data_IF_580831042128
#
_entry.id   IF_580831042128
#
_cell.length_a   1.000
_cell.length_b   1.000
_cell.length_c   1.000
_cell.angle_alpha   90.00
_cell.angle_beta   90.00
_cell.angle_gamma   90.00
#
_symmetry.space_group_name_H-M   'P 1'
#
loop_
_entity.id
_entity.type
_entity.pdbx_description
1 polymer ?
#
# COMPACT_ATOMS: atom_id res chain seq x y z
N UNK A 1 -11.70 -6.88 -11.33
CA UNK A 1 -11.96 -6.04 -10.76
C UNK A 1 -13.29 -5.18 -11.37
N UNK A 2 -12.98 -4.57 -12.78
CA UNK A 2 -14.28 -4.28 -13.78
C UNK A 2 -16.18 -4.92 -13.32
N UNK A 3 -15.87 -6.01 -13.73
CA UNK A 3 -16.98 -7.26 -13.56
C UNK A 3 -17.72 -7.03 -12.39
N UNK A 4 -16.43 -7.50 -10.80
CA UNK A 4 -16.87 -7.17 -9.88
C UNK A 4 -17.43 -5.77 -9.23
N UNK A 5 -17.18 -4.71 -9.56
CA UNK A 5 -17.16 -2.90 -9.48
C UNK A 5 -16.72 -2.90 -7.97
N UNK A 6 -15.40 -3.75 -7.69
CA UNK A 6 -14.83 -3.69 -6.73
C UNK A 6 -13.41 -3.85 -6.76
N UNK A 7 -12.65 -2.78 -5.94
CA UNK A 7 -11.13 -2.40 -6.16
C UNK A 7 -10.80 -3.39 -4.98
N UNK A 8 -10.19 -4.90 -5.65
CA UNK A 8 -9.59 -5.92 -4.97
C UNK A 8 -8.41 -6.52 -5.86
N UNK A 9 -6.93 -6.62 -4.98
CA UNK A 9 -6.18 -7.34 -5.40
C UNK A 9 -6.20 -8.60 -5.79
N UNK A 10 -7.47 -9.29 -5.42
CA UNK A 10 -7.95 -10.66 -5.67
C UNK A 10 -9.11 -10.72 -5.58
N UNK A 11 -10.11 -11.65 -6.89
CA UNK A 11 -11.29 -12.00 -6.26
C UNK A 11 -11.34 -13.33 -5.84
N UNK A 12 -12.70 -13.70 -4.80
CA UNK A 12 -13.40 -15.02 -5.27
C UNK A 12 -12.85 -15.80 -6.44
N UNK A 13 -11.97 -16.84 -6.22
CA UNK A 13 -12.09 -17.59 -7.28
C UNK A 13 -10.99 -17.07 -8.30
N UNK A 14 -10.40 -15.78 -8.30
CA UNK A 14 -8.95 -15.17 -8.79
C UNK A 14 -7.75 -16.32 -8.63
N UNK A 15 -6.99 -16.34 -9.76
CA UNK A 15 -5.40 -16.61 -9.41
C UNK A 15 -5.01 -15.78 -8.65
N UNK A 16 -3.79 -16.25 -7.70
CA UNK A 16 -3.20 -14.84 -7.73
C UNK A 16 -2.03 -14.28 -8.21
N UNK A 17 -1.48 -13.37 -8.10
CA UNK A 17 -0.75 -12.20 -9.02
C UNK A 17 0.39 -12.81 -9.69
N UNK A 18 1.13 -14.56 -8.78
CA UNK A 18 1.82 -14.97 -9.48
C UNK A 18 1.87 -15.91 -10.43
N UNK A 19 0.47 -16.74 -10.32
CA UNK A 19 0.19 -17.53 -11.04
C UNK A 19 -0.33 -16.55 -12.62
N UNK A 20 -0.86 -15.27 -12.23
CA UNK A 20 -1.40 -14.78 -13.27
C UNK A 20 -0.01 -14.10 -14.28
N UNK A 21 1.34 -13.70 -13.56
CA UNK A 21 2.59 -13.47 -13.87
C UNK A 21 3.04 -14.96 -14.74
N UNK A 22 2.87 -15.54 -13.87
CA UNK A 22 3.39 -16.96 -15.05
C UNK A 22 2.60 -17.90 -15.75
N UNK A 23 1.59 -17.67 -15.92
CA UNK A 23 0.48 -17.84 -17.29
C UNK A 23 0.62 -16.73 -18.23
N UNK A 24 1.35 -15.54 -18.01
CA UNK A 24 1.82 -14.35 -18.75
C UNK A 24 3.40 -14.90 -19.73
N UNK A 25 3.84 -15.95 -18.88
CA UNK A 25 5.47 -16.45 -19.75
C UNK A 25 6.40 -15.28 -18.34
N UNK A 26 5.58 -14.53 -17.82
CA UNK A 26 6.58 -13.72 -16.70
C UNK A 26 7.37 -14.22 -15.51
N UNK A 27 8.67 -14.87 -16.01
CA UNK A 27 9.40 -15.38 -14.65
C UNK A 27 9.97 -14.68 -13.50
N UNK A 28 8.94 -14.19 -12.37
CA UNK A 28 9.46 -13.36 -11.84
C UNK A 28 9.89 -13.88 -10.34
N UNK A 29 11.13 -12.59 -10.02
CA UNK A 29 11.83 -13.19 -8.74
C UNK A 29 11.06 -11.98 -7.37
N UNK A 30 10.35 -10.88 -8.33
CA UNK A 30 9.65 -10.05 -7.16
C UNK A 30 8.43 -9.25 -8.01
N UNK A 31 7.00 -9.85 -7.15
CA UNK A 31 5.88 -8.83 -7.99
C UNK A 31 5.18 -7.71 -6.65
N UNK A 32 4.78 -6.66 -6.97
CA UNK A 32 4.23 -5.90 -6.77
C UNK A 32 3.09 -5.15 -7.26
N UNK A 33 1.77 -4.75 -7.03
CA UNK A 33 0.77 -4.33 -7.91
C UNK A 33 -0.01 -3.23 -7.33
N UNK A 34 -0.22 -2.12 -8.09
CA UNK A 34 -0.77 -0.72 -7.53
C UNK A 34 -2.22 -0.95 -8.12
N UNK A 35 -3.48 -0.85 -7.56
CA UNK A 35 -4.99 -0.81 -8.31
C UNK A 35 -5.03 0.73 -7.63
N UNK A 36 -5.99 1.18 -8.47
CA UNK A 36 -6.71 2.81 -8.12
C UNK A 36 -8.25 2.62 -9.13
N UNK A 37 -9.13 3.42 -8.57
CA UNK A 37 -10.62 3.56 -9.02
C UNK A 37 -10.73 5.33 -9.13
N UNK A 38 -11.64 5.44 -10.09
CA UNK A 38 -11.70 7.17 -10.41
C UNK A 38 -10.68 7.83 -11.12
N UNK A 39 -9.57 8.18 -10.78
CA UNK A 39 -8.70 9.03 -11.90
C UNK A 39 -8.99 9.06 -13.38
N UNK A 40 -9.20 10.54 -13.43
CA UNK A 40 -9.41 10.60 -15.04
C UNK A 40 -8.59 10.52 -15.76
N UNK A 41 -6.76 10.82 -15.55
CA UNK A 41 -5.79 11.32 -16.16
C UNK A 41 -4.89 10.29 -15.58
N UNK A 42 -4.15 10.00 -16.59
CA UNK A 42 -2.53 9.55 -15.60
C UNK A 42 -1.98 10.51 -14.99
N UNK A 43 -2.23 11.48 -14.69
CA UNK A 43 -1.29 12.64 -13.60
C UNK A 43 -2.29 12.49 -12.51
N UNK A 44 -3.32 12.44 -12.97
CA UNK A 44 -4.47 12.38 -10.95
C UNK A 44 -4.36 10.63 -11.12
N UNK A 45 -3.70 9.84 -11.22
CA UNK A 45 -3.53 8.69 -11.43
C UNK A 45 -1.97 8.65 -10.15
N UNK A 46 -1.30 8.81 -11.14
CA UNK A 46 0.21 9.62 -10.78
C UNK A 46 0.30 9.88 -9.13
N UNK A 47 -0.47 11.71 -9.38
CA UNK A 47 -0.55 12.02 -7.99
C UNK A 47 -1.09 11.05 -7.11
N UNK A 48 -2.03 10.18 -7.21
CA UNK A 48 -2.93 9.31 -5.78
C UNK A 48 -2.02 8.45 -5.65
N UNK A 49 -1.21 7.36 -6.59
CA UNK A 49 0.10 7.14 -5.85
C UNK A 49 1.13 7.96 -5.51
N UNK A 50 1.61 8.69 -5.75
CA UNK A 50 2.67 9.31 -4.99
C UNK A 50 2.13 9.95 -3.80
N UNK A 51 0.53 10.05 -3.19
CA UNK A 51 0.36 10.73 -2.61
C UNK A 51 0.55 9.33 -1.25
N UNK A 52 0.37 7.82 -1.81
CA UNK A 52 0.59 6.61 -1.01
C UNK A 52 2.03 6.16 -0.80
N UNK A 53 2.50 6.27 0.45
CA UNK A 53 4.03 6.05 0.42
C UNK A 53 4.55 4.71 0.26
N UNK A 54 3.71 3.31 0.17
CA UNK A 54 3.90 2.18 -0.47
C UNK A 54 3.96 2.27 -2.14
N UNK A 55 2.93 2.64 -2.73
CA UNK A 55 2.94 2.66 -4.20
C UNK A 55 3.84 3.99 -4.77
N UNK A 56 4.36 5.24 -3.55
CA UNK A 56 5.10 5.85 -4.15
C UNK A 56 6.80 5.15 -4.23
N UNK A 57 6.95 4.47 -2.80
CA UNK A 57 8.04 3.04 -2.91
C UNK A 57 8.09 2.55 -4.06
N UNK A 58 7.16 1.78 -4.30
CA UNK A 58 7.05 0.79 -5.75
C UNK A 58 7.60 1.18 -6.70
N UNK A 59 6.85 2.71 -6.80
CA UNK A 59 7.32 3.74 -8.01
C UNK A 59 8.76 4.27 -8.16
N UNK A 60 9.82 3.75 -7.23
CA UNK A 60 10.87 4.29 -6.89
C UNK A 60 11.82 3.02 -6.70
N UNK A 61 11.06 2.02 -6.53
CA UNK A 61 12.12 0.88 -6.17
C UNK A 61 13.37 0.54 -6.99
N UNK A 62 14.13 0.29 -6.44
CA UNK A 62 15.40 -0.27 -7.19
C UNK A 62 15.21 -1.65 -7.54
N UNK A 63 14.18 -2.21 -6.97
CA UNK A 63 14.21 -3.74 -7.41
C UNK A 63 12.86 -4.20 -8.19
N UNK A 64 12.79 -2.88 -9.13
CA UNK A 64 11.36 -2.98 -10.36
C UNK A 64 12.15 -2.34 -11.08
N UNK A 65 12.51 -3.89 -12.04
CA UNK A 65 12.93 -2.94 -13.96
C UNK A 65 11.62 -3.11 -14.66
N UNK A 66 10.97 -3.88 -14.33
CA UNK A 66 9.55 -4.09 -15.11
C UNK A 66 8.06 -3.76 -15.07
N UNK A 67 7.32 -2.70 -15.77
CA UNK A 67 5.86 -2.41 -15.16
C UNK A 67 4.88 -2.58 -16.69
N UNK A 68 4.12 -3.31 -15.98
CA UNK A 68 2.27 -3.08 -16.63
C UNK A 68 1.20 -2.49 -16.15
N UNK A 69 1.04 -2.22 -17.52
CA UNK A 69 -0.26 -0.75 -16.95
C UNK A 69 -1.29 -1.59 -17.58
N UNK A 70 -2.34 -1.17 -17.37
CA UNK A 70 -4.28 -1.73 -17.79
C UNK A 70 -4.94 -0.75 -17.16
N UNK A 71 -5.99 -0.25 -18.16
CA UNK A 71 -6.90 0.83 -17.46
C UNK A 71 -8.08 0.30 -18.30
N UNK A 72 -9.24 0.14 -17.55
CA UNK A 72 -10.55 0.63 -18.07
C UNK A 72 -11.76 0.46 -16.88
N UNK A 73 -12.74 1.29 -17.48
CA UNK A 73 -14.26 1.02 -16.75
C UNK A 73 -13.68 2.11 -15.67
N UNK A 74 -13.02 3.29 -15.74
CA UNK A 74 -12.47 4.10 -14.35
C UNK A 74 -11.43 3.14 -13.50
N UNK A 75 -11.23 2.25 -13.81
CA UNK A 75 -10.07 1.25 -13.15
C UNK A 75 -8.81 0.98 -13.64
N UNK A 76 -7.46 0.97 -12.82
CA UNK A 76 -6.17 1.27 -13.05
C UNK A 76 -5.24 0.19 -12.50
N UNK A 77 -4.48 -0.50 -13.07
CA UNK A 77 -3.76 -1.58 -12.75
C UNK A 77 -2.29 -1.30 -13.06
N UNK A 78 -1.48 -1.31 -12.09
CA UNK A 78 0.12 -1.04 -12.76
C UNK A 78 0.56 -2.29 -11.87
N UNK A 79 1.35 -4.01 -12.42
CA UNK A 79 1.76 -4.44 -11.87
C UNK A 79 3.38 -4.24 -12.31
N UNK A 80 4.53 -3.53 -11.18
CA UNK A 80 6.04 -3.99 -10.87
C UNK A 80 6.45 -5.71 -10.97
N UNK A 81 7.50 -5.74 -11.46
CA UNK A 81 8.35 -6.66 -11.43
C UNK A 81 9.82 -6.63 -11.58
N UNK A 82 10.29 -7.60 -11.45
CA UNK A 82 11.64 -8.00 -11.70
C UNK A 82 11.60 -9.41 -11.98
N UNK A 83 12.30 -9.68 -13.39
CA UNK A 83 12.27 -11.10 -13.74
C UNK A 83 13.50 -11.63 -12.69
N UNK A 84 13.26 -13.15 -12.59
CA UNK A 84 14.73 -13.90 -12.23
C UNK A 84 15.76 -13.72 -13.27
N UNK A 85 15.87 -13.35 -14.43
CA UNK A 85 17.01 -13.27 -15.13
C UNK A 85 17.62 -12.54 -14.75
N UNK A 86 17.16 -11.25 -14.16
CA UNK A 86 18.51 -10.21 -13.43
C UNK A 86 17.99 -10.07 -12.31
N UNK A 87 19.48 -9.71 -12.26
CA UNK A 87 19.82 -8.82 -10.73
C UNK A 87 18.72 -7.82 -10.44
N UNK A 88 17.63 -7.44 -9.82
CA UNK A 88 16.61 -6.60 -9.43
C UNK A 88 17.88 -5.29 -8.74
N UNK A 89 18.40 -4.98 -9.34
CA UNK A 89 18.94 -3.42 -8.76
C UNK A 89 19.10 -2.32 -9.30
N UNK A 90 18.47 -2.04 -10.50
CA UNK A 90 18.48 -1.30 -11.53
C UNK A 90 18.61 0.47 -10.62
N UNK A 91 18.99 0.73 -9.58
CA UNK A 91 19.88 1.85 -8.93
C UNK A 91 21.05 2.08 -8.90
N UNK A 92 22.03 0.85 -9.35
CA UNK A 92 23.23 0.77 -9.96
C UNK A 92 23.50 1.26 -11.07
N UNK A 93 24.81 1.98 -11.35
CA UNK A 93 24.91 2.68 -12.68
C UNK A 93 24.51 1.62 -13.69
N UNK A 94 24.32 1.80 -14.92
CA UNK A 94 23.53 0.51 -15.78
C UNK A 94 24.96 0.12 -16.40
N UNK A 95 25.55 -0.76 -16.03
CA UNK A 95 26.88 -1.97 -16.16
C UNK A 95 25.87 -2.86 -17.06
N UNK A 96 25.82 -3.00 -18.15
CA UNK A 96 25.65 -3.55 -19.25
C UNK A 96 26.10 -4.87 -18.90
N UNK A 97 25.68 -6.02 -18.39
CA UNK A 97 25.71 -7.12 -18.38
C UNK A 97 26.23 -7.91 -19.80
N UNK A 98 26.62 -7.38 -20.52
CA UNK A 98 27.01 -8.20 -21.29
C UNK A 98 26.69 -9.79 -21.75
N UNK A 99 25.06 -10.24 -21.97
CA UNK A 99 25.19 -11.41 -22.29
C UNK A 99 24.92 -11.53 -23.88
N UNK A 100 25.78 -11.77 -24.57
CA UNK A 100 25.85 -12.17 -26.39
C UNK A 100 24.24 -13.07 -26.19
N UNK A 101 23.13 -11.95 -26.99
CA UNK A 101 22.03 -12.78 -27.82
C UNK A 101 22.14 -12.14 -29.23
N UNK A 102 21.88 -12.69 -29.83
CA UNK A 102 21.98 -12.81 -31.37
C UNK A 102 20.51 -11.62 -31.77
N UNK A 103 20.82 -10.63 -32.80
CA UNK A 103 19.86 -9.77 -32.22
C UNK A 103 18.88 -10.17 -34.20
N UNK A 104 17.44 -10.15 -34.27
CA UNK A 104 17.33 -10.13 -35.88
C UNK A 104 17.00 -8.87 -36.51
N UNK A 105 16.96 -8.86 -37.51
CA UNK A 105 17.11 -8.09 -38.64
C UNK A 105 16.88 -6.78 -38.73
N UNK A 106 17.65 -5.58 -39.09
CA UNK A 106 18.22 -4.21 -39.60
C UNK A 106 16.77 -3.54 -39.47
N UNK A 107 16.71 -2.29 -39.45
CA UNK A 107 16.60 -1.02 -40.13
C UNK A 107 17.74 -0.04 -40.39
N UNK A 108 18.16 0.54 -40.88
CA UNK A 108 19.31 1.08 -41.36
C UNK A 108 19.89 2.47 -40.50
N UNK A 109 20.83 2.53 -40.17
CA UNK A 109 21.74 3.58 -39.42
C UNK A 109 22.33 4.32 -40.45
N UNK A 110 22.68 5.76 -40.26
CA UNK A 110 23.60 6.85 -40.67
C UNK A 110 24.64 6.96 -39.62
N UNK A 111 26.16 6.28 -39.47
CA UNK A 111 27.08 6.49 -38.91
C UNK A 111 27.62 7.81 -39.37
N UNK A 112 28.50 8.35 -38.81
CA UNK A 112 29.09 8.77 -37.78
C UNK A 112 30.17 9.81 -37.60
N UNK A 113 30.64 10.25 -36.69
CA UNK A 113 32.32 10.97 -36.01
C UNK A 113 32.55 10.66 -34.73
N UNK A 114 33.72 10.60 -34.54
CA UNK A 114 34.76 10.27 -33.78
C UNK A 114 35.37 11.23 -32.71
N UNK A 115 36.50 10.46 -31.58
CA UNK A 115 37.46 10.62 -31.23
C UNK A 115 37.43 11.93 -30.00
N UNK A 116 38.44 11.81 -29.00
CA UNK A 116 39.46 10.97 -28.79
C UNK A 116 39.74 10.84 -26.99
N UNK A 117 40.29 9.69 -27.18
CA UNK A 117 40.99 9.41 -25.38
C UNK A 117 41.81 9.84 -24.04
N UNK A 118 41.63 9.26 -23.00
CA UNK A 118 43.11 9.43 -22.38
C UNK A 118 42.54 9.77 -21.04
N UNK A 119 43.58 9.44 -19.60
CA UNK A 119 44.26 7.97 -19.37
C UNK A 119 43.58 7.55 -18.07
N UNK A 120 44.49 6.24 -17.52
CA UNK A 120 44.99 6.09 -16.12
C UNK A 120 45.24 6.89 -15.17
N UNK A 121 45.00 6.35 -13.86
CA UNK A 121 45.93 5.86 -13.02
C UNK A 121 45.44 5.48 -11.95
N UNK A 122 46.50 4.87 -10.99
CA UNK A 122 46.97 3.66 -10.73
C UNK A 122 46.01 2.79 -9.26
N UNK A 123 46.06 1.54 -8.89
CA UNK A 123 45.69 0.80 -8.02
C UNK A 123 46.74 1.27 -6.53
N UNK A 124 46.20 0.88 -5.94
CA UNK A 124 46.68 0.53 -4.67
C UNK A 124 45.31 -0.41 -3.14
N UNK A 125 46.21 -1.16 -2.56
CA UNK A 125 45.48 -2.67 -2.38
C UNK A 125 44.78 -2.55 -1.37
N UNK A 126 43.78 -4.16 -1.57
CA UNK A 126 42.70 -4.41 -0.77
C UNK A 126 43.55 -5.13 0.76
N UNK A 127 42.97 -5.11 2.34
CA UNK A 127 43.32 -5.33 2.83
C UNK A 127 42.78 -7.16 2.70
N UNK A 128 43.85 -7.89 3.50
CA UNK A 128 43.77 -9.58 3.68
C UNK A 128 42.46 -9.95 3.96
N UNK A 129 41.83 -10.93 3.74
CA UNK A 129 40.85 -11.38 5.11
C UNK A 129 41.31 -12.62 5.88
N UNK A 130 40.98 -12.82 6.72
CA UNK A 130 41.37 -13.35 8.30
C UNK A 130 41.26 -15.35 7.68
N UNK A 131 41.72 -15.76 8.33
CA UNK A 131 42.14 -16.96 8.09
C UNK A 131 41.12 -17.82 8.21
N UNK A 132 40.41 -19.23 7.39
CA UNK A 132 39.43 -20.05 7.43
C UNK A 132 39.61 -20.54 8.46
N UNK A 133 38.24 -20.64 9.55
CA UNK A 133 38.08 -21.77 10.48
C UNK A 133 37.54 -23.26 9.99
N UNK A 134 38.02 -24.46 11.23
CA UNK A 134 38.59 -25.68 10.83
C UNK A 134 37.01 -26.16 10.65
N UNK A 135 37.33 -27.52 9.79
CA UNK A 135 36.27 -27.90 9.37
C UNK A 135 35.48 -28.84 10.69
N UNK A 136 33.84 -29.03 10.35
CA UNK A 136 32.93 -29.78 11.10
C UNK A 136 33.54 -31.16 11.44
N UNK A 137 33.62 -31.90 12.27
CA UNK A 137 33.42 -33.05 12.75
C UNK A 137 32.85 -33.27 11.92
N UNK A 138 33.30 -34.89 11.30
CA UNK A 138 32.24 -35.52 10.58
C UNK A 138 31.17 -36.93 11.68
N UNK A 139 29.49 -36.50 11.82
CA UNK A 139 29.00 -37.45 12.36
C UNK A 139 28.70 -38.86 11.23
N UNK A 140 28.32 -39.82 11.97
CA UNK A 140 28.05 -41.37 11.43
C UNK A 140 27.37 -40.91 10.65
N UNK A 141 27.10 -41.62 9.83
CA UNK A 141 25.94 -41.97 8.36
C UNK A 141 24.48 -43.01 9.34
N UNK A 142 23.39 -42.15 9.03
CA UNK A 142 22.24 -43.00 9.43
C UNK A 142 22.08 -44.24 8.98
N UNK A 143 20.87 -44.95 9.57
CA UNK A 143 21.26 -46.80 9.25
C UNK A 143 19.69 -46.34 8.66
N UNK A 144 20.20 -46.94 7.15
CA UNK A 144 18.97 -47.67 6.26
C UNK A 144 17.90 -48.05 6.19
N UNK A 145 17.03 -47.53 7.18
CA UNK A 145 15.59 -48.42 7.19
C UNK A 145 15.08 -48.71 5.88
N UNK A 146 14.59 -49.93 5.45
CA UNK A 146 13.72 -49.96 4.33
C UNK A 146 12.53 -49.33 3.54
N UNK A 147 12.43 -48.76 2.59
CA UNK A 147 11.39 -48.49 2.12
C UNK A 147 10.05 -48.90 2.43
N UNK A 148 8.77 -48.41 3.07
CA UNK A 148 7.47 -49.23 3.14
C UNK A 148 6.95 -49.09 1.36
N UNK A 149 6.49 -50.07 1.00
CA UNK A 149 5.72 -50.15 0.06
C UNK A 149 5.00 -49.34 -0.28
N UNK A 150 4.92 -48.57 -1.23
CA UNK A 150 4.26 -47.51 -2.29
C UNK A 150 2.99 -47.84 -2.00
N UNK A 151 1.73 -46.46 -1.40
CA UNK A 151 0.10 -47.43 -2.08
C UNK A 151 0.23 -46.58 -3.39
N UNK A 152 -1.14 -47.93 -3.89
CA UNK A 152 -1.48 -48.15 -5.09
C UNK A 152 -2.03 -46.67 -5.96
N UNK A 153 -1.45 -46.74 -7.27
CA UNK A 153 -1.98 -45.61 -7.80
C UNK A 153 -3.37 -45.21 -8.11
N UNK A 154 -3.66 -44.21 -7.87
CA UNK A 154 -5.06 -43.68 -8.52
C UNK A 154 -5.43 -43.61 -9.90
N UNK A 155 -6.26 -44.69 -10.37
CA UNK A 155 -6.59 -44.82 -11.61
C UNK A 155 -6.69 -43.15 -12.48
N UNK A 156 -6.13 -43.20 -13.68
CA UNK A 156 -6.43 -42.11 -14.09
C UNK A 156 -7.86 -41.63 -14.70
N UNK A 157 -8.58 -40.40 -14.16
CA UNK A 157 -10.15 -40.04 -14.64
C UNK A 157 -10.23 -40.31 -16.26
N UNK A 158 -11.58 -40.72 -16.68
CA UNK A 158 -11.92 -40.80 -17.99
C UNK A 158 -11.97 -39.37 -18.35
N UNK A 159 -11.50 -39.58 -19.83
CA UNK A 159 -11.76 -38.37 -20.84
C UNK A 159 -13.00 -38.11 -20.63
N UNK A 160 -13.23 -36.03 -20.59
CA UNK A 160 -14.24 -35.59 -20.45
C UNK A 160 -15.17 -35.89 -21.41
N UNK A 161 -16.28 -36.32 -22.05
CA UNK A 161 -17.39 -36.10 -22.78
C UNK A 161 -17.74 -35.29 -24.46
N UNK A 162 -17.20 -35.28 -24.95
CA UNK A 162 -17.25 -33.75 -26.46
C UNK A 162 -18.94 -33.14 -26.02
N UNK A 163 -18.52 -31.63 -25.75
CA UNK A 163 -19.19 -31.03 -25.66
C UNK A 163 -20.19 -30.50 -26.84
N UNK A 164 -21.57 -30.30 -27.37
CA UNK A 164 -22.43 -30.75 -28.52
C UNK A 164 -22.02 -28.83 -29.14
N UNK A 165 -21.87 -29.01 -30.73
CA UNK A 165 -21.63 -27.41 -30.68
C UNK A 165 -22.45 -26.19 -30.69
N UNK A 166 -21.79 -25.35 -29.76
CA UNK A 166 -22.42 -24.41 -29.16
C UNK A 166 -22.95 -23.20 -30.45
N UNK A 167 -23.85 -22.92 -30.73
CA UNK A 167 -24.25 -21.79 -31.48
C UNK A 167 -23.96 -20.52 -31.05
N UNK A 168 -23.28 -19.59 -32.43
CA UNK A 168 -23.19 -18.33 -31.44
C UNK A 168 -24.51 -17.55 -31.57
N UNK A 169 -24.80 -16.73 -30.15
CA UNK A 169 -25.69 -15.89 -30.45
C UNK A 169 -25.23 -15.18 -31.32
N UNK A 170 -26.36 -14.01 -32.00
CA UNK A 170 -26.72 -12.97 -33.00
C UNK A 170 -26.11 -11.83 -32.48
N UNK A 171 -25.30 -11.29 -33.13
CA UNK A 171 -24.95 -10.08 -32.94
C UNK A 171 -25.36 -9.08 -32.02
N UNK A 172 -25.86 -8.60 -31.20
CA UNK A 172 -26.40 -7.21 -30.84
C UNK A 172 -26.44 -5.85 -31.78
N UNK A 173 -27.77 -5.63 -32.30
CA UNK A 173 -28.29 -4.39 -33.12
C UNK A 173 -27.60 -3.14 -32.32
N UNK A 174 -26.39 -2.43 -32.86
CA UNK A 174 -25.94 -1.29 -32.99
C UNK A 174 -27.02 -0.18 -32.58
N UNK A 175 -27.41 0.65 -31.39
CA UNK A 175 -27.58 1.01 -30.92
C UNK A 175 -28.08 2.51 -32.16
N UNK A 176 -29.21 3.34 -32.00
CA UNK A 176 -29.33 4.69 -32.53
C UNK A 176 -28.73 6.08 -32.54
N UNK A 177 -28.55 6.47 -33.48
CA UNK A 177 -27.29 7.32 -32.94
C UNK A 177 -28.19 8.69 -31.57
N UNK A 178 -27.65 8.95 -30.96
CA UNK A 178 -28.08 10.05 -29.87
C UNK A 178 -28.20 11.25 -29.99
N UNK A 179 -29.57 12.03 -30.27
CA UNK A 179 -29.43 13.18 -30.62
C UNK A 179 -28.71 14.00 -29.75
N UNK A 180 -27.91 15.06 -30.02
CA UNK A 180 -26.95 16.34 -29.41
C UNK A 180 -28.10 16.59 -28.28
N UNK A 181 -27.71 17.39 -27.30
CA UNK A 181 -28.13 18.03 -25.80
C UNK A 181 -28.40 19.26 -26.37
N UNK A 182 -29.95 19.80 -26.11
CA UNK A 182 -30.07 21.38 -26.29
C UNK A 182 -29.07 22.38 -25.66
N UNK A 183 -28.75 23.49 -26.44
CA UNK A 183 -27.90 24.86 -25.70
C UNK A 183 -28.67 24.74 -24.53
N UNK A 184 -28.03 25.43 -23.80
CA UNK A 184 -28.65 26.12 -22.24
C UNK A 184 -29.00 27.37 -22.60
N UNK A 185 -30.02 27.50 -22.09
CA UNK A 185 -30.86 29.21 -22.13
C UNK A 185 -30.40 30.17 -21.65
N UNK A 186 -30.54 31.29 -22.00
CA UNK A 186 -29.65 32.64 -21.69
C UNK A 186 -30.23 32.60 -20.01
N UNK A 187 -29.32 33.15 -18.84
CA UNK A 187 -29.57 33.29 -17.47
C UNK A 187 -30.32 34.79 -17.62
N UNK A 188 -31.65 34.96 -16.51
CA UNK A 188 -32.15 35.96 -16.31
C UNK A 188 -31.49 37.48 -15.38
N UNK A 189 -31.50 38.57 -16.61
CA UNK A 189 -31.26 39.69 -16.01
C UNK A 189 -31.08 40.30 -14.54
N UNK A 190 -30.14 40.62 -14.26
CA UNK A 190 -29.83 41.45 -12.84
C UNK A 190 -30.86 42.39 -12.38
N UNK A 191 -31.55 42.15 -11.21
CA UNK A 191 -32.00 43.46 -10.71
C UNK A 191 -31.57 44.31 -10.29
N UNK A 192 -31.95 45.67 -10.16
CA UNK A 192 -31.28 46.97 -10.09
C UNK A 192 -31.27 47.50 -8.61
N UNK A 193 -30.49 48.10 -8.11
CA UNK A 193 -30.09 48.27 -7.00
C UNK A 193 -31.37 49.30 -5.98
N UNK A 194 -31.66 48.25 -4.93
CA UNK A 194 -33.23 48.85 -4.20
C UNK A 194 -32.48 49.98 -3.00
N UNK A 195 -33.14 51.20 -3.31
CA UNK A 195 -32.91 52.16 -1.97
C UNK A 195 -32.19 52.16 -0.79
N UNK A 196 -31.65 52.72 0.13
CA UNK A 196 -31.10 52.94 1.23
C UNK A 196 -32.07 52.72 2.52
N UNK A 197 -31.58 52.05 3.49
CA UNK A 197 -32.50 51.45 4.40
C UNK A 197 -32.05 52.08 5.86
N UNK A 198 -33.15 52.67 6.08
CA UNK A 198 -33.13 53.59 7.50
C UNK A 198 -32.03 52.99 8.52
N UNK A 199 -31.26 53.89 9.65
CA UNK A 199 -30.63 53.26 10.70
C UNK A 199 -31.37 52.44 11.61
N UNK A 200 -31.01 50.80 11.60
CA UNK A 200 -31.66 50.29 12.49
C UNK A 200 -31.23 50.37 13.88
N UNK A 201 -31.47 50.13 14.70
CA UNK A 201 -31.02 50.67 16.28
C UNK A 201 -30.03 49.17 16.86
N UNK A 202 -28.98 49.67 17.21
CA UNK A 202 -28.37 48.49 17.90
C UNK A 202 -28.79 48.03 18.68
N UNK A 203 -28.54 46.12 18.10
CA UNK A 203 -29.25 45.47 19.39
C UNK A 203 -28.18 45.29 20.44
N UNK A 204 -28.90 45.60 22.19
CA UNK A 204 -28.10 44.92 22.99
C UNK A 204 -27.04 44.25 22.99
N UNK A 205 -25.90 44.15 23.04
CA UNK A 205 -24.41 43.92 23.04
C UNK A 205 -24.83 42.38 23.86
N UNK A 206 -24.79 41.34 23.25
CA UNK A 206 -24.69 39.78 23.63
C UNK A 206 -23.88 39.85 24.88
N UNK A 207 -24.38 38.89 25.46
CA UNK A 207 -23.06 38.32 26.91
C UNK A 207 -22.21 37.66 26.61
N UNK A 208 -20.95 38.56 26.68
CA UNK A 208 -19.56 37.83 26.66
C UNK A 208 -19.45 36.43 26.60
N UNK A 209 -18.85 35.29 25.29
CA UNK A 209 -19.50 34.11 25.89
C UNK A 209 -18.29 33.32 26.93
N UNK A 210 -18.76 32.58 27.86
CA UNK A 210 -17.76 31.70 28.72
C UNK A 210 -16.81 32.34 28.32
N UNK A 211 -15.93 31.88 28.83
CA UNK A 211 -14.24 31.89 28.90
C UNK A 211 -14.03 30.32 28.56
N UNK A 212 -12.98 29.96 26.91
CA UNK A 212 -13.33 28.46 26.89
C UNK A 212 -12.35 28.20 27.95
N UNK A 213 -12.66 26.71 28.14
CA UNK A 213 -11.83 26.39 29.24
C UNK A 213 -10.30 26.13 29.20
N UNK A 214 -9.78 26.32 29.90
CA UNK A 214 -8.03 25.84 29.32
C UNK A 214 -7.87 24.90 29.07
N UNK A 215 -7.29 24.52 28.21
CA UNK A 215 -6.49 23.52 27.46
C UNK A 215 -6.12 22.19 28.28
N UNK A 216 -6.20 21.33 28.43
CA UNK A 216 -5.57 20.57 29.57
C UNK A 216 -4.23 20.50 29.39
N UNK A 217 -2.92 20.21 30.52
CA UNK A 217 -1.91 20.51 30.44
C UNK A 217 -1.43 19.21 29.74
N UNK A 218 -0.48 19.36 29.09
CA UNK A 218 0.24 18.77 27.84
C UNK A 218 0.26 17.15 28.43
N UNK A 219 -0.35 15.95 28.23
CA UNK A 219 -0.19 15.37 28.57
C UNK A 219 1.16 14.54 27.75
N UNK A 220 2.25 13.93 28.52
CA UNK A 220 3.36 13.51 27.69
C UNK A 220 3.61 11.95 27.80
N UNK A 221 3.09 12.08 26.60
CA UNK A 221 2.75 11.16 25.78
C UNK A 221 4.40 10.16 25.34
N UNK A 222 3.97 9.13 25.66
CA UNK A 222 5.48 8.22 26.44
C UNK A 222 5.03 6.41 25.59
N UNK A 223 6.02 5.85 24.90
CA UNK A 223 6.07 5.08 24.35
C UNK A 223 6.75 4.18 25.38
N UNK A 224 5.75 2.90 26.02
CA UNK A 224 6.18 2.05 27.06
C UNK A 224 7.65 1.17 26.50
N UNK A 225 8.31 0.67 27.53
CA UNK A 225 9.69 0.05 27.27
C UNK A 225 9.51 -1.03 27.91
N UNK A 226 8.37 -1.44 28.19
CA UNK A 226 7.99 -2.39 29.55
C UNK A 226 6.84 -3.34 29.44
N UNK A 227 6.11 -2.62 27.94
CA UNK A 227 4.69 -3.43 28.17
C UNK A 227 4.48 -3.77 26.41
N UNK A 228 4.30 -4.43 25.70
CA UNK A 228 3.53 -4.63 24.54
C UNK A 228 2.23 -5.18 24.41
N UNK A 229 1.22 -4.76 25.39
CA UNK A 229 -0.08 -4.43 25.32
C UNK A 229 -0.81 -4.03 24.35
N UNK A 230 -1.85 -4.12 23.75
CA UNK A 230 -2.22 -3.46 22.52
C UNK A 230 -2.83 -2.40 22.66
N UNK A 231 -3.06 -2.00 24.11
CA UNK A 231 -3.16 -0.20 24.56
C UNK A 231 -2.08 0.54 24.31
N UNK A 232 -0.47 -0.18 25.24
CA UNK A 232 0.31 0.22 25.11
C UNK A 232 1.77 0.96 23.77
N UNK A 233 0.48 -0.08 22.86
CA UNK A 233 1.29 -0.23 21.27
C UNK A 233 0.19 1.20 20.47
N UNK A 234 -1.01 1.22 20.58
CA UNK A 234 -1.84 2.10 20.06
C UNK A 234 -1.57 3.67 20.79
N UNK A 235 -0.95 3.98 22.06
CA UNK A 235 -0.30 5.05 22.93
C UNK A 235 0.77 5.20 22.40
N UNK A 236 1.45 4.20 22.43
CA UNK A 236 3.01 4.69 21.39
C UNK A 236 2.98 5.26 19.72
N UNK A 237 2.07 4.57 19.32
CA UNK A 237 1.88 4.73 17.47
C UNK A 237 1.36 6.24 18.14
N UNK A 238 0.25 6.83 18.91
CA UNK A 238 0.02 8.42 18.64
C UNK A 238 1.10 9.28 19.11
N UNK A 239 1.76 8.93 20.22
CA UNK A 239 2.94 9.54 20.82
C UNK A 239 3.74 9.95 19.80
N UNK A 240 4.16 9.03 18.91
CA UNK A 240 5.11 9.14 17.94
C UNK A 240 4.75 9.61 16.89
N UNK A 241 3.18 9.72 16.37
CA UNK A 241 2.72 10.40 15.52
C UNK A 241 2.35 11.73 15.64
N UNK A 242 2.44 12.36 17.07
CA UNK A 242 2.37 13.62 17.70
C UNK A 242 4.00 14.06 17.70
N UNK A 243 5.02 13.18 18.21
CA UNK A 243 6.42 13.75 18.15
C UNK A 243 7.41 12.54 17.53
N UNK A 244 7.81 12.96 16.30
CA UNK A 244 8.35 11.63 15.98
C UNK A 244 10.02 11.74 16.61
N UNK A 245 9.99 12.75 17.32
CA UNK A 245 11.24 12.68 17.79
C UNK A 245 11.68 11.61 19.02
N UNK A 246 10.89 11.26 19.75
CA UNK A 246 10.50 9.86 20.33
C UNK A 246 11.26 8.77 19.84
N UNK A 247 11.77 8.91 18.37
CA UNK A 247 11.75 7.80 17.45
C UNK A 247 13.80 8.28 17.10
N UNK A 248 14.13 9.25 17.78
CA UNK A 248 15.59 10.15 17.32
C UNK A 248 16.56 8.92 17.47
N UNK A 249 16.33 8.20 18.41
CA UNK A 249 17.62 7.10 18.85
C UNK A 249 17.78 6.26 17.60
N UNK A 250 16.63 5.99 16.72
CA UNK A 250 16.84 4.53 15.91
C UNK A 250 17.63 5.33 14.90
N UNK A 251 18.16 4.06 13.93
CA UNK A 251 19.14 4.39 13.20
C UNK A 251 19.09 5.20 11.78
N UNK A 252 17.79 5.22 11.95
CA UNK A 252 17.01 5.11 10.49
C UNK A 252 16.66 6.63 10.44
N UNK A 253 16.06 7.07 11.57
CA UNK A 253 15.50 8.54 11.92
C UNK A 253 15.91 9.67 10.59
N UNK A 254 17.24 10.12 10.71
CA UNK A 254 17.73 10.97 10.01
C UNK A 254 17.52 10.84 8.96
N UNK A 255 17.64 9.53 8.51
CA UNK A 255 16.76 9.43 6.61
C UNK A 255 15.17 9.44 6.60
N UNK A 256 14.85 9.89 7.48
CA UNK A 256 12.88 9.48 7.29
C UNK A 256 12.08 10.91 8.08
N UNK A 257 13.09 11.68 8.71
CA UNK A 257 12.18 12.70 9.87
C UNK A 257 12.20 13.44 8.96
N UNK A 258 12.13 14.33 7.47
CA UNK A 258 11.54 15.31 6.56
C UNK A 258 10.45 14.94 6.02
N UNK A 259 10.04 13.28 5.92
CA UNK A 259 8.98 12.83 5.73
C UNK A 259 7.85 12.59 6.51
N UNK A 260 8.32 12.59 7.99
CA UNK A 260 7.26 12.62 9.21
C UNK A 260 6.91 13.76 9.64
N UNK A 261 7.97 14.45 9.48
CA UNK A 261 6.93 15.90 10.37
C UNK A 261 6.49 16.91 9.32
N UNK A 262 6.11 16.55 8.43
CA UNK A 262 5.79 17.44 7.53
C UNK A 262 4.75 16.75 6.67
N UNK A 263 3.31 17.02 6.62
CA UNK A 263 2.62 17.71 7.58
C UNK A 263 2.77 17.02 8.81
N UNK A 264 2.25 17.42 10.09
CA UNK A 264 2.00 17.30 11.12
C UNK A 264 1.04 15.89 11.03
N UNK A 265 1.34 14.66 11.90
CA UNK A 265 0.15 13.83 11.94
C UNK A 265 -0.89 13.95 13.34
N UNK A 266 -2.09 13.83 13.44
CA UNK A 266 -2.81 13.65 14.05
C UNK A 266 -2.70 12.25 15.10
N UNK A 267 -3.26 12.25 16.14
CA UNK A 267 -3.38 10.68 16.72
C UNK A 267 -4.52 10.42 16.03
N UNK A 268 -4.29 8.70 15.96
CA UNK A 268 -5.34 7.93 15.46
C UNK A 268 -6.64 7.36 16.61
N UNK A 269 -7.83 7.61 16.34
CA UNK A 269 -8.72 6.97 17.08
C UNK A 269 -8.81 5.92 17.35
N UNK A 270 -9.11 5.27 18.46
CA UNK A 270 -9.37 3.44 19.16
C UNK A 270 -10.45 3.57 18.46
N UNK A 271 -10.40 2.42 17.69
CA UNK A 271 -11.50 2.23 17.43
C UNK A 271 -12.11 0.24 17.10
N UNK A 272 -13.06 0.26 18.20
CA UNK A 272 -13.55 -1.40 18.82
C UNK A 272 -13.69 -2.12 17.71
N UNK A 273 -14.34 -1.88 16.75
CA UNK A 273 -14.44 -2.76 15.24
C UNK A 273 -13.05 -2.63 14.75
N UNK A 274 -12.10 -1.78 14.84
CA UNK A 274 -10.42 -2.43 14.33
C UNK A 274 -9.80 -3.13 15.02
N UNK A 275 -9.90 -2.85 16.22
CA UNK A 275 -9.70 -4.12 17.48
C UNK A 275 -10.03 -5.74 17.22
N UNK A 276 -11.34 -5.40 16.97
CA UNK A 276 -11.92 -7.01 16.69
C UNK A 276 -11.58 -7.66 15.77
N UNK A 277 -11.46 -6.62 14.53
CA UNK A 277 -10.92 -7.10 13.12
C UNK A 277 -8.67 -7.41 13.58
N UNK A 278 -8.38 -6.88 14.29
CA UNK A 278 -7.00 -7.42 14.82
C UNK A 278 -7.19 -8.53 15.80
N UNK A 279 -7.91 -8.67 16.41
CA UNK A 279 -7.87 -9.72 17.39
C UNK A 279 -7.99 -11.21 17.15
N UNK A 280 -9.32 -11.25 15.82
CA UNK A 280 -9.60 -12.49 14.64
C UNK A 280 -7.80 -12.44 14.22
N UNK A 281 -7.41 -11.73 13.84
CA UNK A 281 -5.99 -12.05 12.54
C UNK A 281 -5.19 -12.16 13.75
N UNK A 282 -4.52 -11.95 14.90
CA UNK A 282 -3.95 -12.18 15.93
C UNK A 282 -4.27 -13.58 16.70
N UNK A 283 -5.60 -14.11 16.30
CA UNK A 283 -5.85 -15.00 17.32
C UNK A 283 -5.44 -16.73 16.41
N UNK A 284 -5.37 -16.22 14.66
CA UNK A 284 -4.98 -17.46 13.72
C UNK A 284 -3.61 -17.53 13.89
N UNK A 285 -2.80 -15.56 13.60
CA UNK A 285 -1.35 -16.22 14.35
C UNK A 285 -0.75 -16.92 14.82
N UNK A 286 -1.35 -16.69 16.47
CA UNK A 286 -1.12 -17.70 17.55
C UNK A 286 -1.52 -18.93 17.30
N UNK A 287 -2.76 -19.47 16.75
CA UNK A 287 -2.82 -20.90 16.37
C UNK A 287 -2.22 -21.38 15.25
N UNK A 288 -2.03 -20.71 14.50
CA UNK A 288 -0.75 -21.29 13.09
C UNK A 288 0.77 -21.14 13.64
N UNK A 289 1.06 -20.65 14.87
CA UNK A 289 2.33 -20.23 15.39
C UNK A 289 2.91 -19.61 14.20
N UNK A 290 2.51 -18.71 13.66
CA UNK A 290 3.38 -18.16 12.31
C UNK A 290 2.59 -16.75 12.14
N UNK A 291 3.35 -15.64 11.32
CA UNK A 291 2.96 -14.37 10.69
C UNK A 291 3.06 -14.53 9.52
N UNK A 292 1.79 -14.20 8.88
CA UNK A 292 1.11 -13.80 7.93
C UNK A 292 0.21 -12.90 7.88
N UNK A 293 -0.19 -11.69 6.42
CA UNK A 293 -1.07 -11.45 6.03
C UNK A 293 -2.43 -11.90 5.82
N UNK A 294 -2.70 -13.45 6.04
CA UNK A 294 -3.78 -13.90 5.07
C UNK A 294 -3.37 -15.31 5.99
N UNK A 295 -4.46 -15.99 6.56
CA UNK A 295 -4.61 -17.58 6.87
C UNK A 295 -5.04 -17.98 5.86
N UNK A 296 -5.10 -19.75 5.49
CA UNK A 296 -5.34 -20.58 4.66
C UNK A 296 -7.24 -20.64 5.50
N UNK A 297 -8.04 -20.21 4.24
CA UNK A 297 -9.50 -20.00 5.49
C UNK A 297 -10.13 -18.52 5.52
N UNK A 298 -9.45 -17.45 6.20
CA UNK A 298 -9.26 -16.35 6.52
C UNK A 298 -10.03 -15.46 5.65
N UNK A 299 -10.85 -15.09 5.94
CA UNK A 299 -11.26 -13.57 4.78
C UNK A 299 -9.61 -12.70 4.72
N UNK A 300 -10.33 -11.89 3.15
CA UNK A 300 -9.16 -11.23 3.10
C UNK A 300 -9.20 -9.21 4.09
N UNK A 301 -8.09 -8.86 4.26
CA UNK A 301 -8.59 -7.19 5.39
C UNK A 301 -9.78 -7.24 5.42
N UNK A 302 -10.03 -6.39 3.89
CA UNK A 302 -11.58 -5.87 3.58
C UNK A 302 -12.66 -6.47 3.92
N UNK A 303 -12.93 -7.81 3.86
CA UNK A 303 -13.82 -8.44 3.90
C UNK A 303 -13.65 -8.96 5.93
N UNK A 304 -13.06 -8.74 6.56
CA UNK A 304 -12.57 -8.91 7.75
C UNK A 304 -12.98 -7.87 8.29
N UNK A 305 -12.91 -6.35 7.51
CA UNK A 305 -13.31 -5.47 8.47
C UNK A 305 -15.26 -5.29 8.16
N UNK A 306 -15.47 -5.50 7.01
CA UNK A 306 -16.99 -5.80 6.98
C UNK A 306 -17.62 -6.90 7.80
N UNK A 307 -16.90 -8.27 8.11
CA UNK A 307 -17.53 -9.15 9.08
C UNK A 307 -17.72 -8.10 10.29
N UNK A 308 -16.52 -7.13 10.39
CA UNK A 308 -16.51 -6.56 11.75
C UNK A 308 -17.67 -5.06 11.70
N UNK A 309 -18.21 -4.84 10.77
CA UNK A 309 -19.04 -4.07 10.47
C UNK A 309 -18.36 -2.55 10.79
N UNK A 310 -17.18 -2.62 10.15
CA UNK A 310 -16.91 -1.43 9.91
C UNK A 310 -16.70 -1.29 8.14
N UNK A 311 -17.38 -0.36 7.57
CA UNK A 311 -17.18 0.47 6.21
C UNK A 311 -16.19 1.28 5.94
N UNK A 312 -15.37 1.02 5.71
CA UNK A 312 -13.75 2.16 5.15
C UNK A 312 -14.08 2.44 3.56
N UNK A 313 -13.01 3.65 3.23
CA UNK A 313 -12.70 3.73 1.92
C UNK A 313 -11.37 3.62 1.65
N UNK A 314 -10.39 3.24 2.80
CA UNK A 314 -8.88 3.01 3.11
C UNK A 314 -8.69 2.21 4.49
N UNK A 315 -7.96 1.44 4.08
CA UNK A 315 -6.86 0.20 5.40
C UNK A 315 -5.66 -0.26 4.99
N UNK A 316 -5.18 -0.91 6.48
CA UNK A 316 -3.97 -1.04 6.64
C UNK A 316 -3.67 -1.93 7.68
N UNK A 317 -3.31 -3.08 7.37
CA UNK A 317 -2.99 -3.77 8.23
C UNK A 317 -0.88 -4.31 8.41
N UNK A 318 -0.90 -3.84 9.60
CA UNK A 318 0.75 -5.09 9.67
C UNK A 318 0.58 -6.03 11.19
N UNK A 319 1.89 -6.54 11.08
CA UNK A 319 1.91 -7.71 11.95
C UNK A 319 3.45 -7.33 12.85
N UNK A 320 3.48 -7.96 13.52
CA UNK A 320 4.97 -8.66 14.08
C UNK A 320 4.99 -9.69 15.41
N UNK A 321 6.10 -10.16 15.15
CA UNK A 321 5.84 -11.41 16.08
C UNK A 321 7.95 -11.28 17.28
N UNK A 322 7.68 -11.92 18.49
CA UNK A 322 8.53 -11.82 19.44
C UNK A 322 8.82 -9.93 20.00
N UNK A 323 7.67 -9.60 19.99
CA UNK A 323 7.76 -8.16 20.57
C UNK A 323 7.95 -8.26 21.89
N UNK A 324 8.97 -7.58 22.56
CA UNK A 324 9.04 -7.23 23.68
C UNK A 324 8.10 -6.07 24.61
N UNK A 325 8.27 -4.90 24.04
CA UNK A 325 7.41 -3.67 24.73
C UNK A 325 7.02 -3.00 23.37
N UNK A 326 6.15 -1.79 23.20
CA UNK A 326 5.46 -0.97 22.21
C UNK A 326 6.52 0.20 22.01
N UNK A 327 7.67 0.16 22.64
CA UNK A 327 8.52 1.22 22.07
C UNK A 327 9.50 0.36 21.25
N UNK A 328 10.58 -1.09 21.38
CA UNK A 328 11.10 -1.69 20.36
C UNK A 328 9.99 -2.20 19.71
N UNK A 329 8.76 -2.31 19.20
CA UNK A 329 7.88 -2.42 18.10
C UNK A 329 7.71 -1.46 17.20
N UNK A 330 7.63 -0.35 17.61
CA UNK A 330 7.55 1.16 17.14
C UNK A 330 8.74 1.59 16.49
N UNK A 331 9.64 1.40 17.04
CA UNK A 331 11.37 1.55 16.66
C UNK A 331 11.51 0.41 15.23
N UNK A 332 11.27 -1.04 15.44
CA UNK A 332 11.50 -1.82 13.94
C UNK A 332 10.40 -1.30 13.09
N UNK A 333 8.94 -0.85 13.47
CA UNK A 333 8.08 -0.19 12.20
C UNK A 333 8.45 0.96 11.83
N UNK A 334 8.81 2.12 12.58
CA UNK A 334 9.48 3.44 11.82
C UNK A 334 10.63 3.09 10.69
N UNK A 335 11.28 2.12 11.22
CA UNK A 335 12.20 2.05 10.18
C UNK A 335 11.98 1.02 8.99
N UNK A 336 10.93 0.41 8.74
CA UNK A 336 10.30 -0.08 7.90
C UNK A 336 9.41 0.61 6.82
N UNK A 337 9.95 1.13 5.57
CA UNK A 337 9.04 2.06 4.49
C UNK A 337 7.75 1.79 4.70
N UNK A 338 7.37 0.61 4.97
CA UNK A 338 5.64 -0.09 4.86
C UNK A 338 5.18 -0.09 6.42
N UNK A 339 5.43 -0.23 7.29
CA UNK A 339 5.14 -0.09 8.29
C UNK A 339 5.08 0.98 9.05
N UNK A 340 6.01 2.40 8.92
CA UNK A 340 6.35 3.74 8.81
C UNK A 340 5.01 4.60 8.22
N UNK A 341 4.81 4.31 6.94
CA UNK A 341 3.51 4.12 6.11
C UNK A 341 2.12 3.98 6.56
N UNK A 342 1.88 3.16 7.69
CA UNK A 342 0.35 3.37 8.57
C UNK A 342 1.04 3.96 9.09
N UNK A 343 1.72 4.07 10.11
CA UNK A 343 2.18 5.08 11.34
C UNK A 343 1.90 6.47 11.21
N UNK A 344 2.38 6.91 9.78
CA UNK A 344 2.12 8.15 9.34
C UNK A 344 1.41 8.33 8.11
N UNK A 345 0.53 7.62 7.68
CA UNK A 345 -0.33 7.55 6.83
C UNK A 345 -1.33 9.44 7.19
N UNK A 346 -1.51 9.73 6.34
CA UNK A 346 -2.42 10.65 6.24
C UNK A 346 -3.69 10.34 6.04
N UNK A 347 -4.53 9.17 5.19
CA UNK A 347 -5.42 8.88 5.19
C UNK A 347 -5.75 7.94 6.32
N UNK A 348 -5.33 7.54 7.27
CA UNK A 348 -5.28 6.81 8.46
C UNK A 348 -6.27 8.00 9.69
N UNK A 349 -7.77 7.42 10.04
CA UNK A 349 -8.01 8.24 11.07
C UNK A 349 -8.18 7.37 12.17
N UNK A 350 -8.51 5.79 12.39
CA UNK A 350 -9.14 4.94 13.01
C UNK A 350 -7.61 4.12 13.22
N UNK A 351 -7.74 3.64 14.30
CA UNK A 351 -6.41 2.39 14.97
C UNK A 351 -7.34 1.54 15.73
N UNK A 352 -7.15 0.06 15.48
CA UNK A 352 -7.02 -0.93 16.37
C UNK A 352 -5.75 -1.88 16.38
N UNK A 353 -5.24 -2.40 17.79
CA UNK A 353 -4.58 -3.64 17.72
C UNK A 353 -4.98 -4.72 18.57
N UNK A 354 -4.13 -5.48 18.64
CA UNK A 354 -4.13 -6.85 19.00
C UNK A 354 -2.46 -7.84 19.35
N UNK A 355 -2.67 -7.94 20.50
CA UNK A 355 -1.46 -8.45 21.40
C UNK A 355 -1.30 -9.93 22.37
N UNK A 356 -0.77 -10.95 21.61
CA UNK A 356 -1.29 -12.44 22.09
C UNK A 356 -0.18 -13.21 21.59
N UNK A 357 0.19 -14.10 22.19
CA UNK A 357 1.10 -15.28 22.09
C UNK A 357 2.61 -14.76 21.10
N UNK A 358 2.36 -13.52 21.74
CA UNK A 358 4.00 -13.07 21.08
C UNK A 358 3.89 -12.16 19.99
N UNK A 359 3.08 -12.31 19.15
CA UNK A 359 2.38 -11.77 18.03
C UNK A 359 0.97 -10.36 18.39
N UNK A 360 1.94 -9.58 16.91
CA UNK A 360 1.36 -8.49 17.52
C UNK A 360 0.37 -8.16 16.12
N UNK A 361 -1.20 -7.67 15.64
CA UNK A 361 -1.46 -7.65 14.83
C UNK A 361 -2.04 -5.72 15.22
N UNK A 362 -2.18 -4.74 14.16
CA UNK A 362 -2.76 -3.69 14.11
C UNK A 362 -2.81 -3.21 12.72
N UNK A 363 -4.18 -2.50 12.86
CA UNK A 363 -5.32 -2.52 12.06
C UNK A 363 -5.19 -0.52 11.63
N UNK A 364 -5.13 -0.14 10.60
CA UNK A 364 -5.47 1.18 10.83
C UNK A 364 -6.48 1.49 9.57
N UNK A 365 -7.63 2.27 10.04
CA UNK A 365 -8.83 2.35 8.36
C UNK A 365 -8.98 3.74 8.49
N UNK A 366 -9.71 4.10 7.43
CA UNK A 366 -10.69 5.34 7.38
C UNK A 366 -11.88 5.28 7.03
N UNK A 367 -13.04 5.43 7.93
CA UNK A 367 -14.18 5.17 7.32
C UNK A 367 -14.86 5.73 6.25
N UNK A 368 -16.00 5.43 5.60
CA UNK A 368 -16.50 6.09 4.31
C UNK A 368 -17.13 7.55 4.42
N UNK A 369 -17.38 7.84 5.47
CA UNK A 369 -18.39 9.07 5.48
C UNK A 369 -17.54 10.23 6.25
N UNK A 370 -15.89 9.82 6.72
CA UNK A 370 -14.85 10.98 6.97
C UNK A 370 -14.68 11.62 6.08
N UNK A 371 -14.85 13.24 5.93
CA UNK A 371 -14.67 14.02 4.78
C UNK A 371 -13.18 13.96 5.33
N UNK A 372 -12.27 13.86 4.27
CA UNK A 372 -10.65 13.98 4.13
C UNK A 372 -10.07 15.15 5.27
N UNK A 373 -9.05 14.79 5.67
CA UNK A 373 -8.24 15.45 6.75
C UNK A 373 -6.87 16.06 5.89
N UNK A 374 -6.46 15.62 4.49
CA UNK A 374 -5.58 16.28 3.74
C UNK A 374 -5.77 17.78 3.50
N UNK A 375 -7.24 18.16 3.22
CA UNK A 375 -7.40 19.25 2.06
C UNK A 375 -7.44 20.40 2.74
N UNK A 376 -7.79 20.05 4.14
CA UNK A 376 -7.97 21.39 4.77
C UNK A 376 -6.33 22.08 5.19
N UNK A 377 -5.57 21.52 5.20
CA UNK A 377 -4.21 22.31 4.87
C UNK A 377 -3.53 22.63 4.47
N UNK A 378 -3.93 22.52 2.71
CA UNK A 378 -3.36 23.06 1.22
C UNK A 378 -4.66 24.01 1.06
N UNK A 379 -5.83 24.03 1.38
CA UNK A 379 -6.60 25.61 0.80
C UNK A 379 -6.72 26.54 2.20
N UNK A 380 -5.74 27.51 2.13
CA UNK A 380 -5.98 28.71 1.90
C UNK A 380 -6.26 29.09 0.58
N UNK A 381 -7.80 29.60 0.30
CA UNK A 381 -8.46 29.85 -1.12
C UNK A 381 -9.10 29.17 -1.58
N UNK A 382 -10.03 29.14 -2.08
CA UNK A 382 -10.92 27.86 -2.17
C UNK A 382 -11.09 27.60 -3.10
N UNK A 383 -11.67 26.17 -3.19
CA UNK A 383 -12.39 25.67 -4.50
C UNK A 383 -13.46 24.33 -4.24
N UNK A 384 -14.75 24.38 -4.58
CA UNK A 384 -16.15 23.90 -4.46
C UNK A 384 -15.37 22.30 -5.72
N UNK A 385 -15.99 21.30 -5.40
CA UNK A 385 -16.61 20.80 -5.85
C UNK A 385 -17.35 18.99 -5.52
N UNK A 386 -18.50 18.93 -5.87
CA UNK A 386 -19.49 17.89 -6.42
C UNK A 386 -19.22 16.96 -5.13
N UNK A 387 -21.17 16.52 -5.05
CA UNK A 387 -21.47 15.08 -4.80
C UNK A 387 -21.68 14.73 -5.92
N UNK A 388 -21.63 13.26 -5.86
CA UNK A 388 -21.97 12.44 -7.14
C UNK A 388 -22.79 11.03 -6.70
N UNK A 389 -24.06 11.51 -6.34
CA UNK A 389 -25.18 10.30 -6.34
C UNK A 389 -25.07 9.11 -7.34
N UNK A 390 -24.99 7.82 -7.39
CA UNK A 390 -25.85 7.25 -8.09
C UNK A 390 -26.85 6.69 -7.73
#
# INVERSE_FOLDING_TARGET
MIAAKKLSYRLPGEKDMGQLAKEAGYNWYSLSMNIAFGPRSARELLTLLFCNPGNRDLLFRCTVMDIGVASGEGFFTQVYGCNNKFLCNGCGNPSFLTTNNTPPSSIPNPSPLSLPSSPVLASSPSPQPPPPPSPPRRSPPPSLRPPSPAPPRPSPPSPPKPSPPQRSPPLPRAPPPQRSPPLPKPSPARPSPSSPKPPQRLPPLSPKPPRAPSPPPPQKYTCSSSNASAAAIMECVNAVRLNPALMSDTPCYASVVANITSPPRRPLIVNSNLMATAASHNHLMVSYNSASTQFPGEPGLGDRLMNNSYAFSFAMEQYAYGVKNAYDLIKWWFCSTGSRGLIFSCQLLEVGAASSGGFVTQVGAKKVETRSCCTDQLHGQGLIVLRGFK
#
